data_IF_590928808004
#
_entry.id   IF_590928808004
#
_cell.length_a   1.000
_cell.length_b   1.000
_cell.length_c   1.000
_cell.angle_alpha   90.00
_cell.angle_beta   90.00
_cell.angle_gamma   90.00
#
_symmetry.space_group_name_H-M   'P 1'
#
loop_
_entity.id
_entity.type
_entity.pdbx_description
1 polymer ?
#
# COMPACT_ATOMS: atom_id res chain seq x y z
N UNK A 1 -10.99 -7.56 -16.06
CA UNK A 1 -10.34 -6.33 -17.04
C UNK A 1 -9.10 -6.61 -16.91
N UNK A 2 -8.02 -5.79 -17.70
CA UNK A 2 -6.20 -5.55 -17.47
C UNK A 2 -6.32 -4.14 -17.01
N UNK A 3 -5.25 -4.16 -16.02
CA UNK A 3 -5.85 -2.93 -14.91
C UNK A 3 -4.24 -1.94 -15.44
N UNK A 4 -4.59 -0.90 -16.32
CA UNK A 4 -4.00 -0.03 -16.47
C UNK A 4 -3.22 1.47 -15.39
N UNK A 5 -3.70 0.62 -14.41
CA UNK A 5 -3.20 1.79 -13.09
C UNK A 5 -4.14 2.96 -13.25
N UNK A 6 -4.32 3.72 -11.90
CA UNK A 6 -5.26 4.83 -11.75
C UNK A 6 -4.83 5.93 -11.07
N UNK A 7 -5.28 7.12 -12.09
CA UNK A 7 -4.65 8.33 -11.45
C UNK A 7 -4.83 8.88 -10.17
N UNK A 8 -3.82 9.48 -9.70
CA UNK A 8 -3.42 9.63 -8.45
C UNK A 8 -3.97 11.72 -8.31
N UNK A 9 -5.42 11.95 -8.34
CA UNK A 9 -5.58 13.59 -8.17
C UNK A 9 -4.31 14.35 -7.77
N UNK A 10 -3.25 14.04 -6.54
CA UNK A 10 -2.85 14.72 -6.01
C UNK A 10 -1.30 15.29 -6.90
N UNK A 11 -1.54 14.16 -7.72
CA UNK A 11 -0.30 14.90 -8.55
C UNK A 11 -0.63 15.61 -9.85
N UNK A 12 -1.73 15.57 -9.86
CA UNK A 12 -2.23 16.68 -10.97
C UNK A 12 -1.36 17.97 -10.71
N UNK A 13 -0.90 18.84 -11.10
CA UNK A 13 -0.30 19.86 -11.64
C UNK A 13 -1.29 21.58 -11.58
N UNK A 14 -2.25 21.44 -11.09
CA UNK A 14 -3.20 22.42 -10.47
C UNK A 14 -3.58 23.63 -9.77
N UNK A 15 -3.94 24.71 -9.63
CA UNK A 15 -4.15 25.02 -8.30
C UNK A 15 -5.15 24.53 -8.31
N UNK A 16 -5.49 24.78 -6.98
CA UNK A 16 -6.58 24.18 -6.00
C UNK A 16 -7.17 25.03 -5.92
N UNK A 17 -7.21 26.46 -6.62
CA UNK A 17 -8.74 27.08 -6.74
C UNK A 17 -9.38 27.26 -8.00
N UNK A 18 -8.54 26.20 -8.68
CA UNK A 18 -9.43 25.85 -9.94
C UNK A 18 -10.03 24.71 -9.99
N UNK A 19 -11.29 24.70 -10.26
CA UNK A 19 -12.09 23.21 -10.66
C UNK A 19 -11.85 22.53 -11.75
N UNK A 20 -11.47 21.13 -11.72
CA UNK A 20 -11.21 19.85 -12.55
C UNK A 20 -13.02 19.78 -13.13
N UNK A 21 -12.92 20.04 -14.01
CA UNK A 21 -14.74 19.50 -14.60
C UNK A 21 -15.02 18.90 -15.53
N UNK A 22 -14.23 18.07 -16.34
CA UNK A 22 -13.60 16.86 -16.80
C UNK A 22 -12.13 16.48 -17.06
N UNK A 23 -12.33 15.17 -17.58
CA UNK A 23 -10.82 14.72 -17.80
C UNK A 23 -11.10 13.79 -18.96
N UNK A 24 -10.39 13.13 -20.06
CA UNK A 24 -10.41 12.45 -20.79
C UNK A 24 -9.04 11.97 -20.51
N UNK A 25 -8.76 10.61 -21.29
CA UNK A 25 -8.20 9.62 -20.94
C UNK A 25 -8.13 8.90 -23.16
N UNK A 26 -6.63 9.37 -23.58
CA UNK A 26 -6.32 9.63 -24.77
C UNK A 26 -4.98 9.16 -24.80
N UNK A 27 -4.25 8.14 -26.35
CA UNK A 27 -3.16 8.03 -26.27
C UNK A 27 -2.12 8.03 -25.70
N UNK A 28 -2.10 7.29 -24.47
CA UNK A 28 -1.65 7.18 -22.97
C UNK A 28 -1.02 8.72 -22.63
N UNK A 29 -1.99 9.87 -22.59
CA UNK A 29 -2.22 11.09 -21.96
C UNK A 29 -3.83 10.93 -21.42
N UNK A 30 -3.30 11.98 -20.32
CA UNK A 30 -4.78 12.25 -19.51
C UNK A 30 -4.80 14.06 -19.84
N UNK A 31 -5.87 14.34 -20.65
CA UNK A 31 -6.37 15.64 -20.69
C UNK A 31 -7.19 16.15 -19.98
N UNK A 32 -6.82 17.07 -18.93
CA UNK A 32 -7.74 17.80 -18.16
C UNK A 32 -8.72 19.05 -18.20
N UNK A 33 -9.77 19.05 -18.23
CA UNK A 33 -10.71 19.97 -18.44
C UNK A 33 -11.41 21.16 -17.37
N UNK A 34 -10.63 22.48 -17.48
CA UNK A 34 -10.63 23.15 -16.18
C UNK A 34 -12.40 23.89 -15.95
N UNK A 35 -12.94 24.52 -14.97
CA UNK A 35 -13.78 25.45 -15.42
C UNK A 35 -14.43 26.83 -16.22
N UNK A 36 -12.44 27.07 -16.49
CA UNK A 36 -12.59 28.58 -17.69
C UNK A 36 -12.35 27.81 -19.25
N UNK A 37 -12.62 26.45 -19.40
CA UNK A 37 -12.29 25.47 -20.57
C UNK A 37 -11.16 25.35 -20.89
N UNK A 38 -9.79 25.70 -20.15
CA UNK A 38 -8.46 24.76 -20.56
C UNK A 38 -7.95 23.84 -20.04
N UNK A 39 -7.30 23.23 -21.53
CA UNK A 39 -6.78 22.07 -21.50
C UNK A 39 -5.64 21.91 -20.37
N UNK A 40 -5.33 21.04 -19.82
CA UNK A 40 -3.59 20.69 -19.97
C UNK A 40 -3.67 19.16 -19.94
N UNK A 41 -2.45 18.81 -20.49
CA UNK A 41 -2.03 17.74 -21.28
C UNK A 41 -0.87 17.22 -20.36
N UNK A 42 -1.71 15.83 -19.80
CA UNK A 42 -0.08 15.17 -19.11
C UNK A 42 0.58 13.32 -19.87
N UNK A 43 0.88 12.99 -19.10
CA UNK A 43 1.64 11.71 -19.41
C UNK A 43 0.78 11.18 -18.39
N UNK A 44 0.06 9.98 -19.07
CA UNK A 44 -0.54 9.11 -17.89
C UNK A 44 0.25 8.54 -16.87
N UNK A 45 1.75 8.16 -17.09
CA UNK A 45 2.61 7.52 -15.87
C UNK A 45 2.84 8.67 -15.31
N UNK A 46 3.14 9.97 -15.30
CA UNK A 46 3.53 11.29 -14.54
C UNK A 46 2.18 11.18 -13.30
N UNK A 47 0.83 10.74 -14.05
CA UNK A 47 -0.42 10.69 -13.05
C UNK A 47 -0.57 9.71 -11.90
N UNK A 48 0.00 8.58 -12.77
CA UNK A 48 -0.87 7.30 -11.67
C UNK A 48 0.00 7.24 -10.24
N UNK A 49 -0.58 6.92 -9.29
CA UNK A 49 -0.51 6.36 -8.23
C UNK A 49 0.88 5.56 -8.27
N UNK A 50 1.68 5.90 -7.22
CA UNK A 50 2.97 5.15 -7.18
C UNK A 50 2.87 3.63 -6.79
N UNK A 51 1.54 3.01 -6.67
CA UNK A 51 1.63 1.53 -6.90
C UNK A 51 1.22 0.81 -8.06
N UNK A 52 1.06 2.06 -8.73
CA UNK A 52 0.68 1.74 -9.97
C UNK A 52 1.72 1.28 -11.25
N UNK A 53 3.10 2.28 -10.37
CA UNK A 53 3.64 2.61 -11.49
C UNK A 53 4.68 0.85 -11.50
N UNK A 54 4.75 0.53 -10.48
CA UNK A 54 5.29 -0.84 -10.38
C UNK A 54 4.83 -1.88 -9.93
N UNK A 55 3.36 -2.11 -10.10
CA UNK A 55 2.84 -3.21 -10.47
C UNK A 55 2.76 -3.94 -10.97
N UNK A 56 3.22 -5.13 -10.64
CA UNK A 56 3.58 -6.98 -11.10
C UNK A 56 2.18 -7.55 -11.77
N UNK A 57 1.03 -7.40 -10.98
CA UNK A 57 -0.11 -7.87 -11.34
C UNK A 57 -1.54 -7.13 -11.75
N UNK A 58 -1.08 -6.51 -12.94
CA UNK A 58 -1.76 -5.79 -13.59
C UNK A 58 -2.88 -6.69 -14.41
N UNK A 59 -3.15 -7.98 -14.46
CA UNK A 59 -3.66 -8.91 -15.00
C UNK A 59 -4.27 -9.64 -13.75
N UNK A 60 -5.62 -9.92 -13.64
CA UNK A 60 -6.15 -10.59 -12.46
C UNK A 60 -5.59 -12.12 -12.88
N UNK A 61 -4.86 -12.49 -12.24
CA UNK A 61 -4.83 -14.57 -11.51
C UNK A 61 -5.28 -15.31 -12.46
N UNK A 62 -6.89 -15.37 -12.00
CA UNK A 62 -8.02 -15.90 -11.51
C UNK A 62 -9.21 -14.78 -12.57
N UNK A 63 -9.18 -15.10 -13.85
CA UNK A 63 -10.86 -14.63 -14.72
C UNK A 63 -11.47 -15.41 -15.77
N UNK A 64 -12.69 -16.20 -15.86
CA UNK A 64 -13.47 -16.71 -17.25
C UNK A 64 -12.80 -15.40 -18.46
N UNK A 65 -12.96 -14.13 -18.43
CA UNK A 65 -13.03 -13.39 -19.53
C UNK A 65 -11.93 -12.66 -19.21
N UNK A 66 -11.06 -12.32 -20.37
CA UNK A 66 -9.88 -11.11 -20.17
C UNK A 66 -10.44 -10.03 -20.93
N UNK A 67 -10.28 -8.94 -20.64
CA UNK A 67 -11.18 -7.70 -21.09
C UNK A 67 -9.74 -6.79 -21.15
N UNK A 68 -9.16 -6.22 -22.14
CA UNK A 68 -7.89 -5.06 -22.25
C UNK A 68 -6.78 -5.88 -23.22
N UNK A 69 -5.88 -5.11 -23.89
CA UNK A 69 -4.38 -5.54 -24.36
C UNK A 69 -3.45 -5.94 -23.48
N UNK A 70 -2.50 -6.81 -23.87
CA UNK A 70 -1.54 -7.47 -22.75
C UNK A 70 -1.10 -6.12 -22.45
N UNK A 71 -0.39 -5.74 -21.26
CA UNK A 71 0.01 -4.90 -20.97
C UNK A 71 1.33 -5.01 -21.42
N UNK A 72 2.19 -3.92 -21.37
CA UNK A 72 3.83 -3.86 -21.84
C UNK A 72 3.91 -3.72 -20.21
N UNK A 73 5.16 -5.12 -20.36
CA UNK A 73 5.45 -5.95 -19.02
C UNK A 73 6.47 -4.84 -18.23
N UNK A 74 6.68 -3.67 -18.72
CA UNK A 74 7.91 -2.56 -18.68
C UNK A 74 7.54 -2.05 -17.43
N UNK A 75 7.72 -2.38 -16.19
CA UNK A 75 7.26 -1.40 -14.65
C UNK A 75 8.49 -1.70 -13.90
N UNK A 76 8.50 -0.02 -13.10
CA UNK A 76 9.02 0.34 -12.50
C UNK A 76 9.66 -0.65 -10.92
N UNK A 77 11.00 -0.78 -10.96
CA UNK A 77 11.36 -0.81 -9.17
C UNK A 77 11.09 -0.32 -8.17
N UNK A 78 10.33 0.84 -8.56
CA UNK A 78 10.34 1.78 -7.55
C UNK A 78 10.21 1.53 -6.11
N UNK A 79 9.02 0.72 -5.51
CA UNK A 79 8.97 0.33 -4.34
C UNK A 79 10.24 -0.53 -3.41
N UNK A 80 10.44 -1.39 -4.46
CA UNK A 80 11.84 -2.11 -4.27
C UNK A 80 12.90 -1.10 -3.68
N UNK A 81 13.15 -0.44 -4.88
CA UNK A 81 14.22 0.49 -4.35
C UNK A 81 14.23 1.48 -3.07
N UNK A 82 12.77 2.08 -3.14
CA UNK A 82 12.93 2.66 -1.84
C UNK A 82 12.82 2.05 -0.46
N UNK A 83 11.84 0.87 -0.60
CA UNK A 83 12.10 0.04 0.50
C UNK A 83 13.89 -0.53 0.63
N UNK A 84 14.47 -1.24 0.02
CA UNK A 84 16.04 -1.30 -0.12
C UNK A 84 16.54 0.16 0.72
N UNK A 85 16.34 1.01 0.24
CA UNK A 85 16.91 2.60 0.92
C UNK A 85 16.88 2.52 2.22
N UNK A 86 15.61 2.33 2.29
CA UNK A 86 15.02 2.46 3.98
C UNK A 86 15.32 1.03 4.73
N UNK A 87 16.22 -0.18 4.05
CA UNK A 87 16.89 -1.23 4.87
C UNK A 87 18.62 -0.80 5.18
N UNK A 88 18.75 -0.02 4.06
CA UNK A 88 20.40 0.78 4.43
C UNK A 88 20.74 1.56 5.69
N UNK A 89 19.31 2.16 5.88
CA UNK A 89 19.09 3.35 7.19
C UNK A 89 19.42 2.82 8.44
N UNK A 90 19.93 3.70 9.24
CA UNK A 90 20.45 2.83 11.01
C UNK A 90 18.81 2.51 11.22
N UNK A 91 19.17 2.21 12.49
CA UNK A 91 17.85 1.95 13.24
C UNK A 91 17.42 3.66 13.42
N UNK A 92 18.08 3.78 14.23
CA UNK A 92 17.56 5.24 14.72
C UNK A 92 16.93 6.04 13.64
N UNK A 93 17.32 6.18 12.45
CA UNK A 93 16.74 6.89 11.06
C UNK A 93 15.67 6.08 11.05
N UNK A 94 15.62 4.86 10.75
CA UNK A 94 14.33 3.93 10.41
C UNK A 94 13.15 4.70 11.58
N UNK A 95 14.01 4.20 12.64
CA UNK A 95 12.41 5.18 13.79
C UNK A 95 12.23 6.42 13.94
N UNK A 96 13.04 7.47 13.57
CA UNK A 96 12.61 8.59 13.27
C UNK A 96 11.73 8.82 11.76
N UNK A 97 12.23 8.12 10.68
CA UNK A 97 11.37 8.11 9.89
C UNK A 97 9.82 7.47 9.88
N UNK A 98 9.78 6.72 10.59
CA UNK A 98 8.67 5.77 11.07
C UNK A 98 7.68 6.72 12.17
N UNK A 99 8.41 7.74 13.12
CA UNK A 99 7.41 8.79 14.18
C UNK A 99 7.53 9.34 13.20
N UNK A 100 8.12 10.55 12.65
CA UNK A 100 7.63 11.74 11.36
C UNK A 100 6.11 11.05 10.81
N UNK A 101 5.96 9.86 10.19
CA UNK A 101 5.11 9.71 9.08
C UNK A 101 4.04 9.25 10.34
N UNK A 102 3.90 8.47 11.23
CA UNK A 102 3.20 8.06 11.93
C UNK A 102 2.38 9.31 13.44
N UNK A 103 3.30 10.39 13.44
CA UNK A 103 2.75 11.41 13.84
C UNK A 103 1.49 12.39 13.20
N UNK A 104 1.77 12.54 11.95
CA UNK A 104 0.02 12.82 11.21
C UNK A 104 -0.93 11.88 11.50
N UNK A 105 -0.96 11.08 11.85
CA UNK A 105 -2.03 10.46 11.88
C UNK A 105 -3.15 10.76 13.00
N UNK A 106 -4.20 10.89 12.55
CA UNK A 106 -5.77 11.88 13.24
C UNK A 106 -6.76 10.88 13.58
N UNK A 107 -5.99 9.21 13.02
CA UNK A 107 -7.16 8.06 13.34
C UNK A 107 -7.96 8.08 13.02
N UNK A 108 -8.31 8.54 12.43
CA UNK A 108 -9.44 8.05 11.06
C UNK A 108 -10.05 7.18 10.58
N UNK A 109 -9.09 5.42 10.42
CA UNK A 109 -9.43 4.54 10.08
C UNK A 109 -9.79 4.14 9.24
N UNK A 110 -9.30 5.53 7.53
CA UNK A 110 -9.60 5.47 6.49
C UNK A 110 -8.91 4.15 6.00
N UNK A 111 -7.68 3.96 6.39
CA UNK A 111 -6.58 3.18 5.88
C UNK A 111 -6.78 1.91 6.29
N UNK A 112 -7.65 1.42 7.27
CA UNK A 112 -8.51 0.25 7.59
C UNK A 112 -9.78 -0.28 6.68
N UNK A 113 -10.54 0.87 6.71
CA UNK A 113 -11.66 0.51 5.92
C UNK A 113 -11.38 0.18 4.52
N UNK A 114 -10.77 0.64 4.12
CA UNK A 114 -9.78 0.56 2.46
C UNK A 114 -9.35 -0.32 2.48
N UNK A 115 -9.22 -1.18 3.45
CA UNK A 115 -8.08 -2.69 3.02
C UNK A 115 -8.64 -3.54 2.61
N UNK A 116 -8.90 -4.57 2.24
CA UNK A 116 -9.26 -5.63 1.35
C UNK A 116 -9.04 -6.89 3.00
N UNK A 117 -8.02 -6.95 3.39
CA UNK A 117 -7.65 -7.07 4.18
C UNK A 117 -8.01 -7.32 6.04
N UNK A 118 -8.72 -5.98 6.14
CA UNK A 118 -8.90 -5.84 7.75
C UNK A 118 -10.44 -6.05 7.76
N UNK A 119 -11.38 -7.47 7.29
CA UNK A 119 -11.87 -8.25 7.14
C UNK A 119 -12.62 -8.94 8.90
N UNK A 120 -11.47 -8.74 10.12
CA UNK A 120 -11.76 -9.29 11.19
C UNK A 120 -12.88 -9.05 11.50
N UNK A 121 -13.47 -10.24 12.27
CA UNK A 121 -15.15 -9.98 12.77
C UNK A 121 -14.62 -8.73 14.43
N UNK A 122 -13.42 -9.36 15.00
CA UNK A 122 -13.20 -8.31 16.12
C UNK A 122 -12.09 -7.68 16.07
N UNK A 123 -11.66 -6.20 15.89
CA UNK A 123 -10.50 -5.71 15.77
C UNK A 123 -9.46 -5.29 16.76
N UNK A 124 -8.13 -5.71 17.58
CA UNK A 124 -7.57 -4.76 18.19
C UNK A 124 -8.33 -3.35 18.60
N UNK A 125 -8.27 -3.02 17.56
CA UNK A 125 -8.42 -1.09 17.39
C UNK A 125 -9.73 -0.91 18.29
N UNK A 126 -10.59 -2.01 17.77
CA UNK A 126 -12.18 -1.56 18.78
C UNK A 126 -12.46 -2.14 19.78
N UNK A 127 -11.45 -2.87 20.31
CA UNK A 127 -11.67 -3.78 21.71
C UNK A 127 -11.80 -2.96 22.34
N UNK A 128 -12.28 -2.85 23.56
CA UNK A 128 -12.38 -2.01 25.06
C UNK A 128 -11.78 -3.41 25.94
N UNK A 129 -11.61 -4.73 25.66
CA UNK A 129 -11.65 -5.74 26.66
C UNK A 129 -10.94 -6.96 26.07
N UNK A 130 -9.49 -7.77 26.12
CA UNK A 130 -8.77 -6.30 27.11
C UNK A 130 -8.48 -5.03 26.35
N UNK A 131 -8.08 -3.94 26.57
CA UNK A 131 -7.83 -2.47 25.86
C UNK A 131 -6.57 -2.85 25.79
N UNK A 132 -6.17 -3.18 24.14
CA UNK A 132 -5.08 -2.99 23.64
C UNK A 132 -4.49 -1.96 23.84
N UNK A 133 -5.17 -0.64 23.23
CA UNK A 133 -4.81 0.67 22.66
C UNK A 133 -6.11 1.76 23.39
N UNK A 134 -5.84 2.91 23.86
CA UNK A 134 -6.33 4.04 24.14
C UNK A 134 -7.10 4.18 23.74
N UNK A 135 -8.12 4.84 23.74
CA UNK A 135 -9.45 5.57 22.13
C UNK A 135 -8.76 7.26 22.28
N UNK A 136 -7.77 7.84 22.56
CA UNK A 136 -7.28 9.05 22.14
C UNK A 136 -6.07 8.83 21.10
N UNK A 137 -5.68 10.25 20.79
CA UNK A 137 -4.99 10.67 19.35
C UNK A 137 -3.52 11.16 20.34
N UNK A 138 -3.00 10.39 21.62
CA UNK A 138 -1.82 9.76 22.49
C UNK A 138 -0.79 9.19 21.04
N UNK A 139 0.01 9.60 21.16
CA UNK A 139 1.29 9.35 20.15
C UNK A 139 1.61 7.85 20.22
N UNK A 140 1.24 7.28 21.42
CA UNK A 140 1.72 5.91 22.07
C UNK A 140 0.61 4.85 21.72
N UNK A 141 -0.76 5.80 21.56
CA UNK A 141 -1.88 4.74 21.26
C UNK A 141 -1.73 4.62 19.21
N UNK A 142 -1.79 6.06 18.64
CA UNK A 142 -1.42 5.70 17.62
C UNK A 142 0.03 4.87 17.32
N UNK A 143 1.30 4.84 17.59
CA UNK A 143 2.08 3.98 17.20
C UNK A 143 1.47 2.27 17.34
N UNK A 144 0.92 2.09 18.23
CA UNK A 144 0.79 0.82 18.68
C UNK A 144 -0.96 0.24 17.74
N UNK A 145 -1.28 1.54 17.45
CA UNK A 145 -2.66 1.38 16.27
C UNK A 145 -1.83 0.54 15.01
N UNK A 146 -1.15 1.19 14.56
CA UNK A 146 -0.17 1.50 13.09
C UNK A 146 0.89 0.58 13.27
N UNK A 147 1.77 0.14 14.27
CA UNK A 147 2.16 -1.09 14.51
C UNK A 147 1.25 -2.29 14.13
N UNK A 148 0.81 -2.40 15.68
CA UNK A 148 -0.29 -3.43 15.33
C UNK A 148 -0.57 -4.30 13.74
N UNK A 149 -1.03 -3.13 13.30
CA UNK A 149 -2.21 -3.14 12.26
C UNK A 149 -0.90 -3.41 10.86
N UNK A 150 0.39 -3.22 10.95
CA UNK A 150 1.30 -3.74 9.80
C UNK A 150 1.33 -4.70 9.98
N UNK A 151 2.08 -5.31 11.25
CA UNK A 151 2.27 -6.27 11.54
C UNK A 151 1.36 -7.31 11.10
N UNK A 152 0.41 -7.32 11.49
CA UNK A 152 -1.62 -8.03 11.36
C UNK A 152 -1.45 -8.01 9.84
N UNK A 153 -0.39 -7.65 8.61
CA UNK A 153 -0.99 -7.58 7.28
C UNK A 153 0.31 -8.68 6.78
N UNK A 154 1.32 -9.03 7.91
CA UNK A 154 2.43 -9.91 7.40
C UNK A 154 1.77 -11.00 6.74
N UNK A 155 1.75 -11.36 5.43
CA UNK A 155 1.54 -12.55 4.87
C UNK A 155 0.06 -12.61 4.06
N UNK A 156 -0.48 -11.46 4.33
CA UNK A 156 -1.79 -10.98 3.85
C UNK A 156 -1.60 -9.51 3.17
N UNK A 157 -1.08 -8.58 2.73
CA UNK A 157 -0.58 -7.61 2.26
C UNK A 157 -0.23 -7.68 0.72
N UNK A 158 -1.37 -7.18 -0.40
CA UNK A 158 -0.93 -7.64 -1.67
C UNK A 158 -0.38 -6.62 -2.31
N UNK A 159 0.36 -5.53 -1.36
CA UNK A 159 0.32 -4.14 -1.28
C UNK A 159 0.08 -3.32 -2.81
N UNK A 160 -1.30 -3.48 -2.82
CA UNK A 160 -2.13 -2.60 -3.50
C UNK A 160 -1.94 -1.13 -3.45
N UNK A 161 -1.77 -0.47 -2.47
CA UNK A 161 -1.57 0.69 -1.77
C UNK A 161 -2.81 1.57 -1.69
N UNK A 162 -3.75 1.03 -1.21
CA UNK A 162 -4.99 1.51 -0.92
C UNK A 162 -5.18 2.46 0.44
N UNK A 163 -4.12 1.60 1.05
CA UNK A 163 -4.58 2.51 2.44
C UNK A 163 -3.47 3.60 2.48
N UNK A 164 -2.19 4.03 1.43
CA UNK A 164 -2.06 5.04 1.02
C UNK A 164 -2.90 5.85 0.74
N UNK A 165 -3.47 5.67 -0.38
CA UNK A 165 -4.41 6.73 -1.17
C UNK A 165 -5.26 7.24 -0.23
N UNK A 166 -6.07 6.52 0.50
CA UNK A 166 -7.24 6.46 1.36
C UNK A 166 -6.99 7.71 2.36
N UNK A 167 -5.44 7.96 2.58
CA UNK A 167 -5.16 8.70 3.83
C UNK A 167 -5.20 10.42 3.48
N UNK A 168 -6.13 10.80 4.45
CA UNK A 168 -6.45 12.21 3.98
C UNK A 168 -4.93 13.54 4.23
N UNK A 169 -3.67 12.67 5.40
CA UNK A 169 -2.88 12.79 5.56
C UNK A 169 -1.43 12.57 5.21
N UNK A 170 -1.78 12.16 4.09
CA UNK A 170 -0.78 11.64 2.91
C UNK A 170 0.18 11.02 3.93
N UNK A 171 0.42 9.83 4.78
CA UNK A 171 0.78 9.02 5.77
C UNK A 171 1.68 8.27 4.47
N UNK A 172 2.79 7.83 4.51
CA UNK A 172 3.29 6.66 4.33
C UNK A 172 3.28 5.40 4.77
N UNK A 173 2.50 4.59 4.36
CA UNK A 173 2.11 3.35 5.21
C UNK A 173 2.63 1.99 4.13
N UNK A 174 3.38 2.23 3.04
CA UNK A 174 3.66 1.24 1.98
C UNK A 174 4.90 0.63 2.10
N UNK A 175 5.92 1.97 2.31
CA UNK A 175 7.09 1.50 2.87
C UNK A 175 7.00 0.70 3.93
N UNK A 176 6.65 0.10 4.80
CA UNK A 176 6.69 -0.44 6.08
C UNK A 176 5.76 -1.70 5.65
N UNK A 177 4.64 -1.62 5.03
CA UNK A 177 3.84 -2.56 4.73
C UNK A 177 4.54 -3.76 3.83
N UNK A 178 5.04 -3.26 2.76
CA UNK A 178 5.61 -3.70 1.69
C UNK A 178 7.03 -4.31 2.12
N UNK A 179 7.91 -3.85 3.12
CA UNK A 179 8.96 -4.48 3.70
C UNK A 179 8.27 -5.74 4.26
N UNK A 180 7.06 -6.04 5.43
CA UNK A 180 6.49 -7.18 5.73
C UNK A 180 6.65 -7.95 4.81
N UNK A 181 5.71 -7.73 3.37
CA UNK A 181 5.82 -8.25 1.94
C UNK A 181 7.18 -8.75 1.16
N UNK A 182 8.36 -8.14 1.49
CA UNK A 182 9.91 -8.52 1.16
C UNK A 182 10.22 -10.10 1.94
N UNK A 183 9.89 -9.25 3.17
CA UNK A 183 10.37 -10.18 4.58
C UNK A 183 9.68 -11.92 3.84
N UNK A 184 8.13 -11.63 3.94
CA UNK A 184 7.47 -12.72 3.90
C UNK A 184 7.70 -13.74 2.35
N UNK A 185 8.28 -12.75 1.51
CA UNK A 185 9.04 -13.40 0.35
C UNK A 185 10.05 -14.20 0.52
N UNK A 186 11.13 -13.71 1.35
CA UNK A 186 12.33 -14.22 1.59
C UNK A 186 12.87 -14.64 2.45
N UNK A 187 11.56 -14.74 3.09
CA UNK A 187 11.52 -16.30 4.71
C UNK A 187 10.98 -17.43 4.42
N UNK A 188 9.64 -17.32 3.66
CA UNK A 188 9.03 -17.90 3.76
C UNK A 188 8.87 -18.61 2.10
N UNK A 189 9.04 -17.92 0.78
CA UNK A 189 8.81 -17.98 -0.51
C UNK A 189 7.34 -18.10 -0.65
N UNK A 190 6.56 -17.03 0.31
CA UNK A 190 5.37 -17.08 0.12
C UNK A 190 4.59 -15.43 -0.74
N UNK A 191 3.86 -15.13 -1.41
CA UNK A 191 3.48 -14.25 -2.04
C UNK A 191 2.31 -14.06 -1.55
N UNK A 192 0.82 -13.32 -0.84
CA UNK A 192 0.12 -13.07 -0.76
C UNK A 192 -1.48 -12.80 -2.25
N UNK A 193 -2.34 -13.58 -2.07
CA UNK A 193 -3.47 -13.63 -3.34
C UNK A 193 -2.87 -14.06 -4.22
N UNK A 194 -1.96 -14.85 -4.49
CA UNK A 194 -1.63 -15.29 -6.09
C UNK A 194 -2.44 -17.11 -5.94
N UNK A 195 -2.22 -17.68 -5.12
CA UNK A 195 -2.94 -19.11 -5.23
C UNK A 195 -4.27 -18.64 -3.88
N UNK A 196 -5.02 -20.65 -4.40
CA UNK A 196 -6.14 -20.37 -3.47
C UNK A 196 -5.77 -21.67 -2.54
N UNK A 197 -4.32 -22.46 -2.71
CA UNK A 197 -4.45 -23.25 -2.12
C UNK A 197 -3.15 -23.06 -1.08
N UNK A 198 -2.34 -21.81 -1.25
CA UNK A 198 -1.43 -21.55 -0.91
C UNK A 198 -1.93 -21.10 0.89
N UNK A 199 -1.34 -21.40 2.42
CA UNK A 199 -1.88 -21.00 3.10
C UNK A 199 -0.26 -19.94 3.83
N UNK A 200 -1.54 -19.08 4.03
CA UNK A 200 -0.34 -18.15 4.78
C UNK A 200 0.62 -18.23 5.52
N UNK A 201 2.09 -17.92 5.88
CA UNK A 201 3.07 -18.32 6.49
C UNK A 201 3.02 -18.90 7.90
N UNK A 202 1.89 -17.42 8.80
CA UNK A 202 1.32 -17.39 10.42
C UNK A 202 0.19 -18.54 10.20
N UNK A 203 -0.38 -19.21 9.34
CA UNK A 203 -1.08 -20.14 9.69
C UNK A 203 -0.67 -21.53 9.21
N UNK A 204 0.52 -21.47 8.79
CA UNK A 204 0.96 -23.12 8.31
C UNK A 204 2.23 -23.44 8.93
N UNK A 205 2.73 -24.58 9.35
CA UNK A 205 4.47 -24.55 9.31
C UNK A 205 5.17 -25.46 8.34
N UNK A 206 6.16 -25.38 7.92
CA UNK A 206 7.13 -26.01 7.26
C UNK A 206 8.22 -26.56 8.31
N UNK A 207 8.78 -27.84 8.16
CA UNK A 207 10.12 -28.33 9.34
C UNK A 207 11.20 -27.34 8.10
N UNK A 208 11.54 -27.32 6.89
CA UNK A 208 12.20 -26.33 6.49
C UNK A 208 12.63 -25.14 6.52
N UNK A 209 11.71 -24.41 7.35
CA UNK A 209 11.41 -23.03 7.39
C UNK A 209 12.58 -22.55 8.29
N UNK A 210 13.15 -21.41 7.69
CA UNK A 210 14.09 -20.98 8.51
C UNK A 210 14.24 -20.60 10.01
N UNK A 211 15.13 -20.94 10.84
CA UNK A 211 15.17 -20.86 12.05
C UNK A 211 16.22 -20.36 12.88
N UNK A 212 16.74 -19.18 11.41
CA UNK A 212 18.23 -18.74 12.05
C UNK A 212 17.96 -18.26 13.67
N UNK A 213 16.38 -17.19 13.08
CA UNK A 213 16.20 -16.18 14.68
C UNK A 213 16.44 -16.79 15.65
N UNK A 214 15.90 -18.05 16.11
CA UNK A 214 16.23 -19.11 17.62
C UNK A 214 17.46 -19.29 18.14
N UNK A 215 18.37 -19.78 16.98
CA UNK A 215 19.33 -20.30 17.18
C UNK A 215 20.79 -19.13 17.37
N UNK A 216 20.29 -18.05 17.04
CA UNK A 216 21.21 -17.03 16.48
C UNK A 216 20.90 -15.73 17.47
N UNK A 217 20.55 -15.24 18.81
CA UNK A 217 19.88 -14.17 18.96
C UNK A 217 21.24 -13.17 18.76
#
# INVERSE_FOLDING_TARGET
VICEGMVDRKKIPMNNDIEIVDALEKDDKIIIIDENKKEAVYKKEELLFDSCLDCIYTRPSVHDILIGTEPDNKRSELTVSIVEDFEKKSLDERWKYFQEQISKCIRCYACRQVCPNCYCKECFAEQTRPKWIGPTNNISDIMFFQIGRIFHMAGRCIDCGACTHACPMGIDLRTFTYKLVKDVKELFDYEAGLSFEDLPPLATFKPEDKQEYITEP
#
